data_IF_118845085053
#
_entry.id   IF_118845085053
#
_cell.length_a   1.000
_cell.length_b   1.000
_cell.length_c   1.000
_cell.angle_alpha   90.00
_cell.angle_beta   90.00
_cell.angle_gamma   90.00
#
_symmetry.space_group_name_H-M   'P 1'
#
loop_
_entity.id
_entity.type
_entity.pdbx_description
1 polymer ?
#
# COMPACT_ATOMS: atom_id res chain seq x y z
N UNK A 1 21.91 30.06 -0.16
CA UNK A 1 22.11 29.33 0.95
C UNK A 1 21.52 28.07 0.60
N UNK A 2 22.18 26.56 0.43
CA UNK A 2 23.37 26.02 0.86
C UNK A 2 23.61 24.73 1.38
N UNK A 3 24.77 24.71 0.00
CA UNK A 3 24.75 23.45 0.36
C UNK A 3 24.97 22.54 1.56
N UNK A 4 25.52 23.07 2.59
CA UNK A 4 26.33 23.08 4.12
C UNK A 4 25.08 22.23 4.51
N UNK A 5 24.03 22.47 5.12
CA UNK A 5 23.29 22.25 5.43
C UNK A 5 22.51 20.49 5.27
N UNK A 6 22.88 19.69 4.18
CA UNK A 6 22.89 18.73 3.73
C UNK A 6 23.30 17.67 4.27
N UNK A 7 24.73 17.95 4.14
CA UNK A 7 25.77 16.86 5.08
C UNK A 7 25.64 17.04 6.78
N UNK A 8 25.30 17.48 6.90
CA UNK A 8 24.80 16.98 8.66
C UNK A 8 23.84 16.51 9.44
N UNK A 9 22.82 16.42 8.29
CA UNK A 9 21.77 15.37 8.84
C UNK A 9 21.98 14.07 8.41
N UNK A 10 22.60 13.62 7.27
CA UNK A 10 22.62 12.43 6.56
C UNK A 10 23.29 11.07 7.86
N UNK A 11 24.62 11.89 8.38
CA UNK A 11 25.45 11.15 8.55
C UNK A 11 24.90 10.60 10.56
N UNK A 12 23.87 11.46 11.35
CA UNK A 12 23.14 10.79 12.38
C UNK A 12 22.31 10.16 12.53
N UNK A 13 21.46 9.86 11.24
CA UNK A 13 20.20 9.37 11.21
C UNK A 13 20.83 7.53 11.00
N UNK A 14 22.14 7.27 10.24
CA UNK A 14 22.37 6.45 9.75
C UNK A 14 23.20 5.46 10.85
N UNK A 15 24.04 6.35 11.36
CA UNK A 15 24.72 6.27 12.43
C UNK A 15 24.18 6.05 14.17
N UNK A 16 23.08 6.44 14.32
CA UNK A 16 22.55 6.34 15.83
C UNK A 16 21.68 4.69 16.09
N UNK A 17 21.51 4.12 14.73
CA UNK A 17 20.80 3.00 14.57
C UNK A 17 22.16 1.82 14.72
N UNK A 18 23.51 2.44 15.01
CA UNK A 18 24.69 1.62 14.75
C UNK A 18 25.15 1.22 15.98
N UNK A 19 24.84 1.70 17.10
CA UNK A 19 26.02 1.80 18.60
C UNK A 19 25.49 1.03 19.37
N UNK A 20 24.22 0.09 19.80
CA UNK A 20 24.07 -0.86 20.72
C UNK A 20 23.96 -2.09 20.42
N UNK A 21 24.45 -3.09 20.04
CA UNK A 21 24.78 -4.11 20.32
C UNK A 21 25.78 -4.87 21.01
N UNK A 22 24.95 -6.22 22.08
CA UNK A 22 26.20 -7.27 22.09
C UNK A 22 26.17 -8.69 21.30
N UNK A 23 26.63 -9.28 21.41
CA UNK A 23 26.56 -10.41 20.24
C UNK A 23 25.85 -12.00 21.13
N UNK A 24 25.00 -12.80 20.28
CA UNK A 24 25.17 -14.49 20.74
C UNK A 24 24.75 -14.58 20.16
N UNK A 25 24.73 -16.51 20.12
CA UNK A 25 24.94 -17.02 19.08
C UNK A 25 23.62 -18.25 18.86
N UNK A 26 23.73 -19.02 17.59
CA UNK A 26 22.79 -19.64 16.89
C UNK A 26 22.34 -20.87 17.35
N UNK A 27 21.06 -21.26 17.33
CA UNK A 27 19.78 -22.71 17.26
C UNK A 27 18.80 -22.62 16.20
N UNK A 28 19.06 -23.57 14.95
CA UNK A 28 17.64 -23.78 14.64
C UNK A 28 16.17 -24.72 14.66
N UNK A 29 15.50 -23.97 14.24
CA UNK A 29 14.09 -24.92 14.01
C UNK A 29 13.48 -24.58 13.39
N UNK A 30 12.92 -25.36 12.28
CA UNK A 30 12.07 -25.38 10.92
C UNK A 30 10.45 -25.86 11.70
N UNK A 31 9.86 -25.08 11.07
CA UNK A 31 8.09 -25.91 11.07
C UNK A 31 7.54 -24.70 10.58
N UNK A 32 6.70 -25.49 9.52
CA UNK A 32 5.43 -25.29 8.15
C UNK A 32 4.15 -25.06 9.43
N UNK A 33 3.53 -24.03 9.37
CA UNK A 33 2.36 -23.32 9.97
C UNK A 33 1.51 -22.84 8.82
N UNK A 34 0.20 -23.73 8.44
CA UNK A 34 -1.00 -22.45 7.70
C UNK A 34 -1.40 -21.75 8.92
N UNK A 35 -1.25 -20.59 8.37
CA UNK A 35 -1.55 -19.07 8.91
C UNK A 35 -2.48 -18.49 8.22
N UNK A 36 -3.73 -18.00 8.46
CA UNK A 36 -4.93 -17.29 7.52
C UNK A 36 -4.76 -15.64 7.97
N UNK A 37 -4.07 -14.92 6.56
CA UNK A 37 -4.41 -13.03 6.57
C UNK A 37 -5.83 -13.09 6.82
N UNK A 38 -6.39 -11.63 6.99
CA UNK A 38 -7.66 -11.17 7.01
C UNK A 38 -8.52 -11.54 6.25
N UNK A 39 -9.82 -12.21 7.01
CA UNK A 39 -10.66 -12.69 5.99
C UNK A 39 -11.09 -12.14 4.69
N UNK A 40 -10.96 -10.51 4.85
CA UNK A 40 -11.76 -9.86 3.77
C UNK A 40 -10.54 -8.91 2.71
N UNK A 41 -9.51 -9.59 3.07
CA UNK A 41 -8.55 -8.58 1.95
C UNK A 41 -8.15 -9.94 1.48
N UNK A 42 -8.57 -9.92 0.62
CA UNK A 42 -8.94 -10.64 -0.44
C UNK A 42 -7.82 -11.48 -1.52
N UNK A 43 -6.62 -11.25 -1.44
CA UNK A 43 -5.69 -11.91 -1.85
C UNK A 43 -4.90 -12.36 -0.07
N UNK A 44 -4.73 -14.13 -0.33
CA UNK A 44 -4.45 -14.35 1.01
C UNK A 44 -2.59 -13.40 1.44
N UNK A 45 -2.49 -12.76 0.67
CA UNK A 45 -1.44 -11.58 1.11
C UNK A 45 -1.59 -10.36 0.74
N UNK A 46 -2.49 -9.59 1.22
CA UNK A 46 -2.26 -8.20 1.06
C UNK A 46 -0.80 -7.52 1.39
N UNK A 47 -0.36 -7.48 -0.02
CA UNK A 47 1.31 -6.51 -0.05
C UNK A 47 1.25 -5.29 0.92
N UNK A 48 0.09 -4.67 1.98
CA UNK A 48 -0.18 -3.44 2.49
C UNK A 48 0.03 -4.11 4.03
N UNK A 49 -0.61 -5.04 3.98
CA UNK A 49 -0.55 -6.16 5.37
C UNK A 49 0.73 -6.04 6.16
N UNK A 50 0.83 -5.37 7.22
CA UNK A 50 2.55 -5.94 7.39
C UNK A 50 2.40 -7.37 8.39
N UNK A 51 1.19 -7.85 8.70
CA UNK A 51 1.45 -8.85 9.62
C UNK A 51 1.81 -9.94 8.30
N UNK A 52 1.27 -10.46 7.19
CA UNK A 52 1.43 -11.34 6.27
C UNK A 52 2.73 -11.07 5.96
N UNK A 53 3.45 -9.94 5.78
CA UNK A 53 4.45 -9.55 4.96
C UNK A 53 5.85 -9.94 6.06
N UNK A 54 5.81 -9.91 7.13
CA UNK A 54 6.32 -10.51 8.52
C UNK A 54 6.58 -12.03 8.26
N UNK A 55 5.22 -12.77 7.61
CA UNK A 55 5.53 -14.19 7.98
C UNK A 55 6.03 -14.48 6.69
N UNK A 56 5.92 -14.05 5.71
CA UNK A 56 6.46 -14.45 4.21
C UNK A 56 7.44 -14.47 4.36
N UNK A 57 8.38 -13.22 4.83
CA UNK A 57 10.30 -13.02 5.40
C UNK A 57 10.65 -14.01 6.45
N UNK A 58 10.24 -14.73 7.78
CA UNK A 58 10.51 -15.53 7.80
C UNK A 58 11.43 -16.79 7.36
N UNK A 59 10.57 -17.03 5.87
CA UNK A 59 11.60 -17.76 4.93
C UNK A 59 12.52 -17.40 3.74
N UNK A 60 12.87 -16.10 4.10
CA UNK A 60 13.34 -15.25 3.12
C UNK A 60 14.66 -15.34 4.05
N UNK A 61 15.82 -16.32 3.63
CA UNK A 61 17.45 -15.68 3.97
C UNK A 61 18.54 -15.13 3.11
N UNK A 62 17.76 -15.24 1.82
CA UNK A 62 19.17 -14.31 1.12
C UNK A 62 19.23 -13.23 0.46
N UNK A 63 19.76 -12.48 1.21
CA UNK A 63 20.06 -11.45 0.80
C UNK A 63 21.66 -10.60 0.56
N UNK A 64 22.00 -9.49 -0.05
CA UNK A 64 23.11 -9.13 -0.88
C UNK A 64 24.07 -9.32 -0.22
N UNK A 65 24.28 -8.77 1.46
CA UNK A 65 25.09 -8.65 2.29
C UNK A 65 24.76 -9.67 3.34
N UNK A 66 24.48 -11.00 3.65
CA UNK A 66 24.16 -11.66 4.01
C UNK A 66 23.65 -11.18 5.75
N UNK A 67 24.28 -11.19 6.58
CA UNK A 67 23.86 -11.10 7.84
C UNK A 67 23.23 -9.78 8.56
N UNK A 68 22.15 -9.39 8.79
CA UNK A 68 21.57 -7.65 9.05
C UNK A 68 21.98 -7.35 10.36
N UNK A 69 22.86 -6.14 9.85
CA UNK A 69 23.16 -5.69 11.60
C UNK A 69 21.90 -5.64 12.86
N UNK A 70 20.60 -5.85 12.54
CA UNK A 70 19.20 -6.07 12.90
C UNK A 70 18.61 -7.01 13.52
N UNK A 71 19.70 -7.98 12.92
CA UNK A 71 19.49 -9.47 13.38
C UNK A 71 18.82 -9.91 14.73
N UNK A 72 19.41 -9.57 15.42
CA UNK A 72 19.84 -9.84 17.11
C UNK A 72 17.70 -8.88 17.50
N UNK A 73 17.58 -8.18 16.77
CA UNK A 73 15.90 -7.12 16.92
C UNK A 73 15.13 -8.11 16.04
N UNK A 74 15.73 -8.85 15.14
CA UNK A 74 14.61 -9.66 14.31
C UNK A 74 14.53 -10.67 15.32
N UNK A 75 15.41 -11.41 15.43
CA UNK A 75 15.23 -12.57 16.73
C UNK A 75 14.54 -12.12 18.19
N UNK A 76 14.49 -11.12 18.47
CA UNK A 76 13.85 -11.21 19.29
C UNK A 76 12.49 -10.51 19.47
N UNK A 77 12.30 -9.58 18.54
CA UNK A 77 11.06 -10.04 17.77
C UNK A 77 10.11 -10.83 17.47
N UNK A 78 10.66 -11.86 17.15
CA UNK A 78 10.13 -12.58 16.95
C UNK A 78 9.85 -13.81 17.64
N UNK A 79 10.68 -13.84 18.61
CA UNK A 79 10.42 -14.46 20.52
C UNK A 79 9.04 -14.17 20.91
N UNK A 80 9.42 -12.61 20.52
CA UNK A 80 8.19 -11.66 21.13
C UNK A 80 6.44 -12.20 20.40
N UNK A 81 6.68 -12.09 19.30
CA UNK A 81 5.53 -12.22 18.65
C UNK A 81 4.96 -13.88 18.91
N UNK A 82 5.88 -14.43 18.51
CA UNK A 82 5.61 -16.09 18.62
C UNK A 82 5.08 -16.26 20.26
N UNK A 83 5.46 -15.54 21.26
CA UNK A 83 5.02 -15.92 22.74
C UNK A 83 3.79 -15.15 23.15
N UNK A 84 3.40 -13.83 22.02
CA UNK A 84 1.73 -13.64 22.38
C UNK A 84 1.02 -13.84 21.28
N UNK A 85 1.53 -14.34 20.63
CA UNK A 85 0.66 -15.58 19.32
C UNK A 85 0.23 -17.00 20.48
N UNK A 86 1.12 -17.64 20.51
CA UNK A 86 0.77 -18.59 21.23
C UNK A 86 0.24 -18.46 22.97
N UNK A 87 0.55 -16.99 22.86
CA UNK A 87 -0.11 -17.26 24.85
C UNK A 87 -1.50 -16.50 24.80
N UNK A 88 -1.69 -15.61 23.78
CA UNK A 88 -2.94 -14.72 23.90
C UNK A 88 -3.13 -14.18 22.53
N UNK A 89 -2.76 -15.32 21.79
CA UNK A 89 -3.45 -15.28 20.03
C UNK A 89 -3.52 -14.06 19.46
N UNK A 90 -1.95 -12.96 20.10
CA UNK A 90 -1.72 -11.54 19.19
C UNK A 90 -1.28 -11.58 18.92
N UNK A 91 -1.31 -11.21 17.34
CA UNK A 91 0.06 -10.81 16.03
C UNK A 91 -0.02 -9.72 16.32
N UNK A 92 1.13 -9.02 16.89
CA UNK A 92 1.54 -7.38 16.09
C UNK A 92 2.48 -7.74 15.12
N UNK A 93 2.81 -6.43 14.52
CA UNK A 93 3.73 -6.23 13.58
C UNK A 93 3.74 -4.72 13.65
N UNK A 94 5.38 -4.47 12.73
CA UNK A 94 6.05 -3.10 12.45
C UNK A 94 6.46 -3.30 11.44
N UNK A 95 6.30 -2.22 10.71
CA UNK A 95 6.68 -1.73 9.54
C UNK A 95 7.30 -0.41 9.05
N UNK A 96 8.28 -0.47 8.52
CA UNK A 96 9.19 0.88 8.41
C UNK A 96 9.76 1.09 7.16
N UNK A 97 9.25 2.13 6.47
CA UNK A 97 9.62 2.65 5.27
C UNK A 97 10.40 3.87 5.09
N UNK A 98 11.77 4.06 4.44
CA UNK A 98 12.16 5.25 4.29
C UNK A 98 12.57 5.54 2.72
N UNK A 99 11.82 6.88 2.39
CA UNK A 99 11.90 7.02 0.97
C UNK A 99 13.12 8.56 0.80
N UNK A 100 13.52 8.08 0.02
CA UNK A 100 14.61 9.24 -0.14
C UNK A 100 13.95 9.77 -2.31
N UNK A 101 13.58 11.36 -2.35
CA UNK A 101 12.99 11.77 -3.92
C UNK A 101 13.80 12.40 -4.38
N UNK A 102 13.85 12.66 -6.00
CA UNK A 102 14.55 13.52 -6.54
C UNK A 102 14.33 13.74 -7.76
N UNK A 103 13.89 14.94 -7.83
CA UNK A 103 12.98 15.88 -9.47
C UNK A 103 14.18 16.54 -9.89
N UNK A 104 14.34 15.94 -11.32
CA UNK A 104 14.90 16.96 -12.48
C UNK A 104 14.78 17.89 -12.95
N UNK A 105 12.90 18.06 -12.43
CA UNK A 105 12.62 19.88 -12.58
C UNK A 105 11.63 19.91 -11.67
N UNK A 106 11.20 21.30 -11.08
CA UNK A 106 10.07 21.56 -10.31
C UNK A 106 9.93 22.84 -10.61
N UNK A 107 8.88 23.03 -10.08
CA UNK A 107 8.02 24.61 -10.48
C UNK A 107 9.13 26.15 -9.87
N UNK A 108 8.75 26.94 -10.19
CA UNK A 108 9.46 27.85 -9.04
C UNK A 108 9.34 27.96 -7.77
N UNK A 109 10.49 28.16 -7.29
CA UNK A 109 10.61 28.39 -5.90
C UNK A 109 10.07 26.82 -5.30
N UNK A 110 9.84 25.52 -5.63
CA UNK A 110 9.75 24.95 -5.26
C UNK A 110 10.95 23.81 -4.79
N UNK A 111 10.76 22.68 -3.78
CA UNK A 111 11.93 21.75 -4.01
C UNK A 111 11.94 20.50 -4.75
N UNK A 112 12.97 20.29 -5.08
CA UNK A 112 13.73 19.51 -5.85
C UNK A 112 13.63 17.84 -5.28
N UNK A 113 13.48 17.88 -3.97
CA UNK A 113 14.17 16.63 -3.42
C UNK A 113 13.71 16.52 -1.92
N UNK A 114 12.86 15.48 -1.99
CA UNK A 114 12.37 15.28 -0.35
C UNK A 114 12.72 13.68 0.40
N UNK A 115 12.60 13.46 1.75
CA UNK A 115 12.74 12.68 2.02
C UNK A 115 11.47 12.37 3.50
N UNK A 116 11.01 11.10 3.38
CA UNK A 116 9.79 11.00 4.37
C UNK A 116 9.91 9.44 4.70
N UNK A 117 9.50 9.51 6.23
CA UNK A 117 9.19 7.70 7.09
C UNK A 117 7.81 7.79 6.90
N UNK A 118 7.42 6.56 7.07
CA UNK A 118 5.75 5.88 6.72
C UNK A 118 6.42 4.74 7.78
N UNK A 119 5.66 4.84 9.16
CA UNK A 119 5.82 3.23 9.83
C UNK A 119 4.24 3.07 10.12
N UNK A 120 4.37 1.63 10.23
CA UNK A 120 2.60 0.97 10.20
C UNK A 120 2.69 0.46 11.79
N UNK A 121 2.50 0.60 12.89
CA UNK A 121 2.09 -0.60 14.11
C UNK A 121 0.51 -1.27 13.71
N UNK A 122 0.65 -2.71 13.21
CA UNK A 122 -0.64 -3.21 13.08
C UNK A 122 -0.72 -4.58 14.53
N UNK A 123 -1.97 -4.81 14.71
CA UNK A 123 -1.97 -6.13 15.45
C UNK A 123 -3.43 -6.81 15.33
N UNK A 124 -3.50 -8.16 14.90
CA UNK A 124 -4.69 -8.86 14.77
C UNK A 124 -4.65 -9.80 16.08
N UNK A 125 -5.99 -9.52 16.87
CA UNK A 125 -6.20 -10.48 17.82
C UNK A 125 -7.54 -11.62 17.79
N UNK A 126 -6.64 -12.81 17.53
CA UNK A 126 -8.02 -13.69 17.58
C UNK A 126 -8.83 -14.00 18.90
N UNK A 127 -10.30 -13.87 18.77
CA UNK A 127 -11.41 -13.51 20.50
C UNK A 127 -11.79 -14.60 20.46
N UNK A 128 -12.67 -15.28 19.09
CA UNK A 128 -13.84 -16.18 19.07
C UNK A 128 -13.39 -16.89 17.78
N UNK A 129 -13.79 -18.58 18.05
CA UNK A 129 -13.53 -19.42 17.08
C UNK A 129 -11.88 -19.65 16.85
N UNK A 130 -11.44 -19.43 17.47
CA UNK A 130 -9.69 -19.64 17.40
C UNK A 130 -9.17 -20.82 16.43
N UNK A 131 -8.47 -20.31 15.35
CA UNK A 131 -8.28 -21.33 14.45
C UNK A 131 -9.03 -22.50 13.46
N UNK A 132 -10.50 -21.67 13.71
CA UNK A 132 -10.96 -22.29 13.15
C UNK A 132 -11.55 -21.32 11.50
N UNK A 133 -12.27 -21.66 10.76
CA UNK A 133 -12.73 -20.62 9.16
C UNK A 133 -13.53 -20.07 9.73
N UNK A 134 -14.09 -19.73 10.72
CA UNK A 134 -15.27 -18.71 11.27
C UNK A 134 -14.58 -18.04 12.21
N UNK A 135 -13.35 -18.03 12.82
CA UNK A 135 -12.80 -17.17 13.58
C UNK A 135 -13.10 -15.30 13.37
N UNK A 136 -13.25 -15.18 14.61
CA UNK A 136 -13.23 -13.21 14.59
C UNK A 136 -11.83 -13.06 15.30
N UNK A 137 -11.80 -11.71 14.82
CA UNK A 137 -10.48 -11.00 15.61
C UNK A 137 -10.74 -9.43 15.33
N UNK A 138 -10.21 -8.58 16.83
CA UNK A 138 -9.95 -7.64 16.20
C UNK A 138 -8.91 -7.15 15.81
N UNK A 139 -8.61 -6.17 14.53
CA UNK A 139 -7.33 -5.72 13.93
C UNK A 139 -7.49 -4.09 14.30
N UNK A 140 -5.99 -3.78 14.58
CA UNK A 140 -6.29 -2.04 14.38
C UNK A 140 -5.09 -1.83 13.37
N UNK A 141 -4.43 -0.68 13.12
CA UNK A 141 -3.50 -0.14 12.80
C UNK A 141 -3.58 1.17 13.03
N UNK A 142 -2.15 1.64 13.32
CA UNK A 142 -1.50 2.62 13.59
C UNK A 142 -0.30 3.04 12.67
N UNK A 143 -0.68 4.24 12.11
CA UNK A 143 -0.04 4.86 11.10
C UNK A 143 0.73 5.87 11.79
N UNK A 144 1.76 5.95 11.62
CA UNK A 144 2.98 7.23 11.32
C UNK A 144 3.81 7.67 10.41
N UNK A 145 3.81 9.29 10.07
CA UNK A 145 3.97 9.33 8.75
C UNK A 145 4.97 11.11 9.50
N UNK A 146 6.22 11.09 8.82
CA UNK A 146 6.70 12.77 9.04
C UNK A 146 7.85 12.55 7.51
N UNK A 147 8.20 13.92 7.51
CA UNK A 147 8.86 14.11 6.53
C UNK A 147 10.04 14.82 7.07
N UNK A 148 11.15 14.80 6.32
CA UNK A 148 12.36 15.63 6.92
C UNK A 148 12.64 16.44 5.96
N UNK A 149 12.67 17.92 6.72
CA UNK A 149 13.13 19.36 5.32
C UNK A 149 11.46 19.79 5.10
N UNK A 150 11.43 20.12 4.39
CA UNK A 150 10.38 21.35 3.81
C UNK A 150 8.95 20.25 3.07
N UNK A 151 9.45 19.58 2.36
CA UNK A 151 8.55 18.83 1.32
C UNK A 151 8.99 17.10 1.40
N UNK A 152 8.35 16.59 1.78
CA UNK A 152 7.82 15.50 1.65
C UNK A 152 7.78 14.82 0.16
N UNK A 153 8.37 13.34 -0.17
CA UNK A 153 8.16 13.25 -1.19
C UNK A 153 6.66 13.03 -1.92
N UNK A 154 5.90 12.72 -1.49
CA UNK A 154 4.44 13.12 -2.02
C UNK A 154 3.89 14.49 -2.18
N UNK A 155 4.70 15.41 -2.17
CA UNK A 155 4.31 16.69 -2.12
C UNK A 155 5.35 17.21 -3.47
N UNK A 156 6.49 16.34 -3.50
CA UNK A 156 7.56 16.69 -4.75
C UNK A 156 6.47 16.20 -5.83
N UNK A 157 5.98 15.27 -5.76
CA UNK A 157 4.74 15.00 -7.21
C UNK A 157 3.64 16.38 -7.17
N UNK A 158 2.82 16.05 -5.94
CA UNK A 158 1.46 17.35 -5.95
C UNK A 158 1.68 18.52 -6.55
N UNK A 159 2.50 18.81 -5.63
CA UNK A 159 3.01 20.54 -5.50
C UNK A 159 4.42 20.99 -6.52
N UNK A 160 5.55 20.21 -6.36
CA UNK A 160 6.75 20.63 -6.89
C UNK A 160 6.50 20.25 -8.30
N UNK A 161 5.62 19.24 -8.78
CA UNK A 161 5.44 19.22 -10.01
C UNK A 161 4.13 19.56 -10.57
N UNK A 162 3.25 19.97 -10.02
CA UNK A 162 1.78 19.87 -10.29
C UNK A 162 1.37 18.48 -10.95
N UNK A 163 1.85 17.36 -10.51
CA UNK A 163 0.90 16.42 -11.05
C UNK A 163 -0.34 15.77 -10.40
N UNK A 164 -1.01 15.32 -10.75
CA UNK A 164 -2.07 14.36 -10.69
C UNK A 164 -1.79 12.97 -10.14
N UNK A 165 -1.12 12.18 -11.07
CA UNK A 165 -0.92 10.93 -10.71
C UNK A 165 0.35 10.67 -9.28
N UNK A 166 1.03 11.65 -9.30
CA UNK A 166 1.96 11.91 -7.67
C UNK A 166 3.10 10.97 -8.43
N UNK A 167 3.99 10.95 -7.78
CA UNK A 167 5.37 10.86 -7.82
C UNK A 167 5.85 9.44 -6.42
N UNK A 168 5.11 9.37 -5.11
CA UNK A 168 4.90 9.01 -4.31
C UNK A 168 3.51 8.36 -3.77
N UNK A 169 2.81 7.82 -3.00
CA UNK A 169 1.69 7.57 -2.29
C UNK A 169 2.74 7.07 -0.91
N UNK A 170 2.00 7.85 0.32
CA UNK A 170 1.88 7.37 1.57
C UNK A 170 3.19 8.41 2.16
N UNK A 171 4.06 8.71 1.58
CA UNK A 171 5.34 9.73 1.72
C UNK A 171 5.21 11.03 2.02
N UNK A 172 4.21 11.87 3.28
CA UNK A 172 3.98 12.76 3.47
C UNK A 172 3.89 13.24 5.01
N UNK A 173 4.08 13.97 5.43
CA UNK A 173 3.72 13.82 7.56
C UNK A 173 2.20 13.97 7.51
N UNK A 174 1.81 13.74 8.95
CA UNK A 174 1.04 13.59 9.71
C UNK A 174 0.64 14.65 10.55
N UNK A 175 -0.49 14.98 11.18
CA UNK A 175 -0.47 16.63 11.80
C UNK A 175 -1.74 16.16 12.49
N UNK A 176 -1.78 15.50 13.66
CA UNK A 176 -0.87 14.60 14.54
C UNK A 176 0.25 13.80 13.59
N UNK A 177 1.60 13.16 13.89
CA UNK A 177 2.22 12.34 13.65
C UNK A 177 1.75 11.11 13.01
N UNK A 178 1.40 10.66 14.28
CA UNK A 178 0.62 8.89 14.94
C UNK A 178 -0.64 9.44 14.61
N UNK A 179 -1.73 8.45 14.06
CA UNK A 179 -2.93 8.24 13.47
C UNK A 179 -3.49 6.80 13.52
N UNK A 180 -4.72 6.81 14.35
CA UNK A 180 -5.49 5.37 14.35
C UNK A 180 -6.21 4.99 13.40
N UNK A 181 -5.60 4.58 11.84
CA UNK A 181 -6.41 4.75 10.66
C UNK A 181 -7.14 3.42 10.57
N UNK A 182 -6.76 2.08 11.01
CA UNK A 182 -7.90 1.18 11.33
C UNK A 182 -8.24 0.63 12.89
N UNK A 183 -9.43 0.68 12.94
CA UNK A 183 -10.01 -0.78 14.06
C UNK A 183 -11.30 -1.38 14.12
N UNK A 184 -11.21 -2.27 13.67
CA UNK A 184 -12.42 -3.30 13.30
C UNK A 184 -12.67 -4.46 13.57
N UNK A 185 -13.56 -5.55 14.00
CA UNK A 185 -14.13 -6.62 13.81
C UNK A 185 -14.24 -7.26 12.47
N UNK A 186 -13.55 -8.07 12.44
CA UNK A 186 -12.97 -8.93 11.35
C UNK A 186 -13.73 -10.80 11.56
N UNK A 187 -14.48 -11.27 10.95
CA UNK A 187 -15.05 -12.72 10.87
C UNK A 187 -15.64 -13.06 9.81
N UNK A 188 -15.11 -14.43 9.82
CA UNK A 188 -15.47 -15.40 8.92
C UNK A 188 -14.00 -15.73 8.00
N UNK A 189 -13.98 -16.23 6.85
CA UNK A 189 -12.81 -16.47 6.03
C UNK A 189 -13.66 -17.08 4.59
N UNK A 190 -12.52 -16.96 3.72
CA UNK A 190 -12.70 -18.43 2.30
C UNK A 190 -13.22 -19.42 2.59
N UNK A 191 -12.75 -20.07 3.33
CA UNK A 191 -12.94 -21.62 3.54
C UNK A 191 -14.62 -21.87 4.41
N UNK A 192 -14.82 -20.12 5.33
CA UNK A 192 -16.50 -20.23 5.48
C UNK A 192 -17.28 -20.01 4.54
N UNK A 193 -17.06 -19.96 3.37
CA UNK A 193 -17.58 -19.37 2.17
C UNK A 193 -18.07 -18.27 2.38
N UNK A 194 -17.90 -17.29 3.51
CA UNK A 194 -18.51 -15.78 3.88
C UNK A 194 -17.17 -15.10 5.01
N UNK A 195 -17.46 -13.45 4.93
CA UNK A 195 -16.97 -13.02 5.83
C UNK A 195 -17.20 -11.32 5.89
N UNK A 196 -17.22 -11.11 7.23
CA UNK A 196 -17.59 -9.28 7.08
C UNK A 196 -16.78 -9.10 7.99
N UNK A 197 -16.61 -7.37 8.01
CA UNK A 197 -15.74 -6.25 9.19
C UNK A 197 -16.37 -5.34 9.29
N UNK A 198 -16.75 -4.40 10.18
CA UNK A 198 -16.87 -3.21 10.72
C UNK A 198 -16.28 -2.59 11.79
N UNK A 199 -16.18 -1.56 11.66
CA UNK A 199 -15.60 -0.48 12.63
C UNK A 199 -14.75 0.81 11.62
N UNK A 200 -13.99 1.11 12.15
CA UNK A 200 -12.79 2.19 11.14
C UNK A 200 -11.97 1.17 10.42
N UNK A 201 -12.48 1.90 9.17
CA UNK A 201 -11.89 0.73 8.35
C UNK A 201 -11.31 1.80 6.68
N UNK A 202 -10.31 0.99 5.95
CA UNK A 202 -10.22 2.36 5.00
C UNK A 202 -10.42 2.06 3.76
N UNK A 203 -11.48 2.34 2.78
CA UNK A 203 -12.15 2.20 1.53
C UNK A 203 -10.55 1.64 0.48
N UNK A 204 -9.97 2.64 0.36
CA UNK A 204 -8.95 1.74 -0.50
C UNK A 204 -7.84 0.90 0.21
N UNK A 205 -7.81 0.34 0.70
CA UNK A 205 -7.10 -0.91 0.96
C UNK A 205 -8.41 -1.75 0.97
N UNK A 206 -9.35 -2.06 0.78
CA UNK A 206 -10.97 -2.73 0.81
C UNK A 206 -10.90 -3.09 -1.08
N UNK A 207 -11.29 -2.48 -1.79
CA UNK A 207 -11.29 -1.91 -3.05
C UNK A 207 -10.34 -2.29 -4.21
N UNK A 208 -10.70 -3.02 -5.25
CA UNK A 208 -9.95 -3.15 -6.39
C UNK A 208 -8.06 -2.96 -5.89
N UNK A 209 -8.06 -3.92 -4.73
CA UNK A 209 -6.98 -3.95 -3.88
C UNK A 209 -6.06 -5.22 -5.51
N UNK A 210 -4.62 -5.47 -5.44
CA UNK A 210 -3.67 -6.14 -5.78
C UNK A 210 -3.10 -6.54 -4.63
N UNK A 211 -2.68 -8.16 -5.03
CA UNK A 211 -1.52 -8.71 -3.75
C UNK A 211 -0.24 -8.52 -4.42
N UNK A 212 0.04 -7.84 -5.70
CA UNK A 212 1.11 -7.45 -6.25
C UNK A 212 1.43 -6.02 -6.21
N UNK A 213 0.51 -4.84 -6.19
CA UNK A 213 0.68 -3.81 -6.44
C UNK A 213 0.59 -3.19 -4.49
N UNK A 214 1.13 -2.12 -4.41
CA UNK A 214 1.89 -1.62 -3.16
C UNK A 214 2.40 -0.93 -3.07
N UNK A 215 2.13 0.74 -2.40
CA UNK A 215 2.86 1.91 -2.45
C UNK A 215 4.57 1.48 -1.48
N UNK A 216 4.19 0.60 -0.60
CA UNK A 216 5.10 0.75 0.10
C UNK A 216 6.17 -0.54 0.13
N UNK A 217 6.02 -1.38 -1.17
CA UNK A 217 6.60 -2.95 -1.40
C UNK A 217 7.14 -2.65 -2.84
N UNK A 218 5.97 -2.16 -3.87
CA UNK A 218 6.33 -2.10 -5.35
C UNK A 218 6.85 -0.70 -5.96
N UNK A 219 5.53 -0.12 -6.79
CA UNK A 219 5.11 0.88 -7.57
C UNK A 219 5.02 2.33 -6.17
N UNK A 220 5.42 3.06 -6.90
CA UNK A 220 5.12 4.50 -6.01
C UNK A 220 4.13 5.72 -6.19
N UNK A 221 4.26 5.45 -7.46
CA UNK A 221 2.99 6.83 -7.86
C UNK A 221 1.33 6.08 -7.25
N UNK A 222 0.89 7.67 -7.16
CA UNK A 222 -0.73 7.24 -6.47
C UNK A 222 -1.08 6.31 -7.05
N UNK A 223 -0.78 7.33 -8.71
CA UNK A 223 -2.23 6.44 -9.66
C UNK A 223 -2.09 5.03 -10.19
N UNK A 224 -0.90 5.12 -10.08
CA UNK A 224 -0.15 3.44 -10.10
C UNK A 224 -0.42 2.39 -9.27
N UNK A 225 -0.63 3.28 -8.05
CA UNK A 225 -1.02 2.51 -6.68
C UNK A 225 -2.21 2.12 -6.34
N UNK A 226 -3.04 3.60 -6.04
CA UNK A 226 -4.09 3.72 -6.15
C UNK A 226 -4.93 3.43 -7.62
N UNK A 227 -6.34 3.62 -7.06
CA UNK A 227 -7.49 3.55 -8.37
C UNK A 227 -8.23 5.02 -8.06
N UNK A 228 -7.61 6.03 -7.89
CA UNK A 228 -8.06 7.01 -7.11
C UNK A 228 -9.61 7.47 -8.45
N UNK A 229 -9.76 7.02 -9.21
CA UNK A 229 -11.26 7.49 -9.86
C UNK A 229 -12.08 6.43 -9.00
N UNK A 230 -11.53 6.19 -8.29
CA UNK A 230 -12.99 5.22 -7.62
C UNK A 230 -13.36 6.11 -6.19
N UNK A 231 -13.13 7.62 -6.62
CA UNK A 231 -13.64 8.39 -5.53
C UNK A 231 -14.34 7.90 -4.11
N UNK A 232 -12.99 7.42 -3.26
CA UNK A 232 -13.28 6.66 -2.14
C UNK A 232 -12.82 7.88 -1.34
N UNK A 233 -13.60 7.74 0.59
CA UNK A 233 -13.03 8.53 1.00
C UNK A 233 -12.12 8.10 1.74
N UNK A 234 -11.12 8.54 3.21
CA UNK A 234 -10.05 8.43 3.89
C UNK A 234 -10.69 7.08 4.92
N UNK A 235 -10.30 6.85 5.78
CA UNK A 235 -10.95 5.69 6.96
C UNK A 235 -11.99 6.15 7.52
N UNK A 236 -12.67 5.47 7.88
CA UNK A 236 -14.05 6.12 8.62
C UNK A 236 -14.94 5.10 9.02
N UNK A 237 -16.15 5.52 9.97
CA UNK A 237 -17.31 3.97 9.93
C UNK A 237 -17.16 3.73 8.88
N UNK A 238 -18.05 2.14 8.99
CA UNK A 238 -18.07 1.35 7.62
C UNK A 238 -18.22 -0.23 8.01
N UNK A 239 -18.59 -0.59 6.80
CA UNK A 239 -19.06 -2.55 6.77
C UNK A 239 -18.91 -2.76 5.64
N UNK A 240 -18.37 -4.22 5.64
CA UNK A 240 -17.97 -4.98 4.34
C UNK A 240 -18.51 -6.17 4.82
N UNK A 241 -19.26 -7.07 4.17
CA UNK A 241 -19.56 -8.50 3.90
C UNK A 241 -19.07 -8.89 2.56
N UNK A 242 -18.45 -10.15 2.65
CA UNK A 242 -17.75 -11.10 1.55
C UNK A 242 -18.26 -12.27 1.39
N UNK A 243 -19.22 -12.49 0.42
CA UNK A 243 -19.42 -14.14 -0.34
C UNK A 243 -18.80 -14.83 -1.64
N UNK A 244 -18.36 -16.00 -1.06
CA UNK A 244 -17.46 -16.84 -1.57
C UNK A 244 -18.06 -18.12 -2.36
N UNK A 245 -18.79 -17.85 -3.27
CA UNK A 245 -19.93 -19.05 -3.80
C UNK A 245 -18.89 -20.55 -4.09
N UNK A 246 -17.58 -19.85 -4.49
CA UNK A 246 -17.08 -21.15 -4.89
C UNK A 246 -15.51 -20.36 -4.27
N UNK A 247 -14.29 -21.41 -4.58
CA UNK A 247 -12.79 -21.13 -4.48
C UNK A 247 -12.44 -20.09 -5.30
N UNK A 248 -12.83 -19.62 -6.36
CA UNK A 248 -12.60 -18.90 -7.35
C UNK A 248 -13.26 -17.53 -7.68
N UNK A 249 -14.20 -17.49 -7.03
CA UNK A 249 -15.05 -16.54 -7.17
C UNK A 249 -15.63 -15.17 -6.09
N UNK A 250 -15.18 -14.32 -5.56
CA UNK A 250 -16.41 -13.80 -4.46
C UNK A 250 -17.10 -12.57 -5.18
N UNK A 251 -17.55 -12.10 -3.92
CA UNK A 251 -18.59 -10.76 -4.23
C UNK A 251 -18.92 -10.30 -2.83
N UNK A 252 -18.09 -8.88 -3.16
CA UNK A 252 -18.16 -8.01 -1.73
C UNK A 252 -19.00 -6.85 -1.85
N UNK A 253 -19.75 -6.39 -0.75
CA UNK A 253 -20.46 -5.41 -0.78
C UNK A 253 -19.79 -4.19 0.51
N UNK A 254 -19.85 -2.90 0.17
CA UNK A 254 -18.78 -1.91 1.13
C UNK A 254 -19.78 -0.94 1.31
N UNK A 255 -20.41 -0.80 2.37
CA UNK A 255 -20.54 1.08 2.60
C UNK A 255 -20.09 1.70 3.80
N UNK A 256 -19.51 2.87 3.74
CA UNK A 256 -18.46 3.41 4.85
C UNK A 256 -19.05 5.16 4.42
N UNK A 257 -18.59 5.71 5.42
CA UNK A 257 -19.26 7.60 5.94
C UNK A 257 -18.53 8.06 4.42
N UNK A 258 -18.89 8.49 3.62
CA UNK A 258 -18.37 9.19 2.87
C UNK A 258 -17.43 10.06 2.82
N UNK A 259 -17.51 11.26 4.37
CA UNK A 259 -16.94 12.03 5.02
C UNK A 259 -15.65 11.39 5.95
N UNK A 260 -15.38 9.98 5.75
CA UNK A 260 -14.37 9.58 6.29
C UNK A 260 -13.01 9.75 6.15
N UNK A 261 -12.47 10.40 7.21
CA UNK A 261 -11.31 10.85 7.46
C UNK A 261 -10.58 10.16 8.38
N UNK A 262 -8.95 10.44 8.24
CA UNK A 262 -7.69 9.64 9.67
C UNK A 262 -7.69 10.45 10.66
N UNK A 263 -8.57 11.09 11.40
CA UNK A 263 -8.70 11.97 12.09
C UNK A 263 -9.85 11.75 13.31
N UNK A 264 -10.89 11.23 12.51
CA UNK A 264 -12.02 10.69 13.57
C UNK A 264 -12.68 9.43 13.42
N UNK A 265 -13.39 9.38 14.05
CA UNK A 265 -14.21 7.92 13.71
C UNK A 265 -15.15 7.83 12.55
N UNK A 266 -15.45 9.48 12.01
CA UNK A 266 -16.60 9.72 11.27
C UNK A 266 -18.02 9.23 11.64
N UNK A 267 -19.22 9.70 10.93
CA UNK A 267 -20.60 9.26 11.71
C UNK A 267 -21.21 8.59 10.09
N UNK A 268 -21.85 7.72 10.35
CA UNK A 268 -22.88 6.94 9.32
C UNK A 268 -24.61 7.46 9.16
N UNK A 269 -24.08 8.36 10.30
CA UNK A 269 -26.03 8.38 10.34
C UNK A 269 -26.55 9.55 9.99
N UNK A 270 -25.76 10.35 9.14
CA UNK A 270 -26.13 11.81 8.35
C UNK A 270 -26.90 11.03 6.86
N UNK A 271 -26.73 9.97 6.51
CA UNK A 271 -26.88 9.40 4.71
C UNK A 271 -26.32 9.95 4.50
N UNK A 272 -24.87 10.53 4.25
CA UNK A 272 -23.80 10.59 3.47
C UNK A 272 -22.33 9.23 3.37
N UNK A 273 -23.16 8.58 2.58
CA UNK A 273 -22.41 7.41 2.42
C UNK A 273 -21.79 7.09 0.72
N UNK A 274 -20.75 6.56 0.94
CA UNK A 274 -19.43 5.77 0.15
C UNK A 274 -20.54 4.14 0.01
N UNK A 275 -20.35 3.57 -1.14
CA UNK A 275 -21.23 2.73 -1.13
C UNK A 275 -20.60 1.46 -2.86
N UNK A 276 -20.52 0.40 -2.44
CA UNK A 276 -19.51 -0.40 -3.66
C UNK A 276 -20.53 -1.84 -3.45
N UNK A 277 -20.04 -2.02 -4.80
CA UNK A 277 -19.81 -3.59 -5.24
C UNK A 277 -19.12 -4.27 -6.15
N UNK A 278 -18.62 -5.48 -5.37
CA UNK A 278 -17.31 -5.46 -6.37
C UNK A 278 -17.32 -7.47 -6.95
N UNK A 279 -17.26 -7.77 -7.78
CA UNK A 279 -17.53 -9.46 -8.41
C UNK A 279 -15.76 -9.48 -8.77
N UNK A 280 -15.23 -10.07 -7.88
CA UNK A 280 -13.83 -11.09 -7.86
C UNK A 280 -14.26 -12.60 -8.71
N UNK A 281 -12.66 -12.71 -9.77
CA UNK A 281 -12.40 -14.11 -9.96
C UNK A 281 -10.87 -14.22 -10.71
N UNK A 282 -10.32 -15.34 -9.94
CA UNK A 282 -8.97 -15.58 -10.03
C UNK A 282 -9.82 -16.42 -11.53
N UNK A 283 -8.94 -16.11 -12.73
CA UNK A 283 -9.05 -16.28 -13.87
C UNK A 283 -7.67 -17.16 -14.48
N UNK A 284 -7.74 -18.68 -14.52
CA UNK A 284 -6.87 -19.50 -15.34
C UNK A 284 -5.91 -18.87 -13.98
N UNK A 285 -6.33 -19.32 -12.33
CA UNK A 285 -4.47 -19.57 -11.58
C UNK A 285 -3.76 -20.80 -11.91
N UNK A 286 -2.53 -20.04 -11.87
CA UNK A 286 -1.29 -21.15 -11.62
C UNK A 286 -0.61 -21.45 -10.80
N UNK A 287 -0.57 -20.71 -10.23
CA UNK A 287 -0.37 -20.79 -8.93
C UNK A 287 -1.13 -20.75 -7.38
N UNK A 288 -1.00 -21.26 -6.43
CA UNK A 288 -1.81 -20.47 -5.35
C UNK A 288 -1.05 -18.83 -4.89
N UNK A 289 -0.76 -18.16 -5.77
CA UNK A 289 -0.65 -16.74 -5.47
C UNK A 289 -1.21 -15.83 -6.60
N UNK A 290 -1.65 -16.65 -7.13
CA UNK A 290 -2.52 -15.98 -8.31
C UNK A 290 -3.72 -14.48 -7.51
N UNK A 291 -3.78 -13.91 -7.98
CA UNK A 291 -4.66 -12.40 -7.74
C UNK A 291 -6.11 -12.98 -8.12
N UNK A 292 -7.34 -11.60 -8.09
CA UNK A 292 -8.37 -11.56 -8.43
C UNK A 292 -8.54 -10.53 -9.19
N UNK A 293 -9.06 -10.86 -10.32
CA UNK A 293 -9.63 -10.26 -11.61
C UNK A 293 -10.89 -9.31 -10.62
N UNK A 294 -11.00 -7.88 -10.63
CA UNK A 294 -12.10 -7.24 -10.27
C UNK A 294 -12.95 -6.49 -10.98
N UNK A 295 -14.13 -6.32 -10.30
CA UNK A 295 -14.80 -5.24 -11.71
C UNK A 295 -15.89 -4.47 -10.28
N UNK A 296 -15.80 -3.43 -10.13
CA UNK A 296 -16.08 -2.86 -8.72
C UNK A 296 -16.77 -1.58 -9.40
N UNK A 297 -18.18 -1.45 -9.08
CA UNK A 297 -18.97 -0.41 -9.34
C UNK A 297 -19.00 0.41 -7.69
N UNK A 298 -18.98 1.32 -7.95
CA UNK A 298 -19.32 2.38 -6.26
C UNK A 298 -19.80 3.80 -6.58
N UNK A 299 -21.03 3.91 -5.53
CA UNK A 299 -21.45 5.29 -5.68
C UNK A 299 -21.14 5.95 -4.39
N UNK A 300 -21.10 7.44 -4.31
CA UNK A 300 -21.25 8.00 -3.05
C UNK A 300 -22.22 9.58 -3.10
N UNK A 301 -22.92 9.22 -2.09
CA UNK A 301 -23.67 10.33 -1.60
C UNK A 301 -23.04 12.11 -1.56
N UNK A 302 -21.37 11.52 -2.07
CA UNK A 302 -20.52 13.13 -1.58
C UNK A 302 -20.07 13.30 -0.26
N UNK A 303 -19.49 14.74 -0.09
CA UNK A 303 -19.17 15.40 1.49
C UNK A 303 -20.70 16.01 2.06
N UNK A 304 -20.68 16.26 3.14
CA UNK A 304 -21.27 17.45 3.70
C UNK A 304 -21.32 18.87 3.29
N UNK A 305 -19.94 19.11 3.03
CA UNK A 305 -19.45 20.37 3.17
C UNK A 305 -19.21 20.28 1.23
N UNK A 306 -19.30 19.41 0.55
CA UNK A 306 -18.89 19.08 -0.75
C UNK A 306 -17.08 19.66 -0.57
N UNK A 307 -16.85 19.30 0.05
CA UNK A 307 -15.49 19.49 0.24
C UNK A 307 -14.48 17.91 0.14
N UNK A 308 -13.03 18.13 -0.55
CA UNK A 308 -12.65 16.98 -1.35
C UNK A 308 -11.67 16.12 0.30
N UNK A 309 -12.15 14.69 -0.30
CA UNK A 309 -11.19 14.26 0.75
C UNK A 309 -10.71 12.64 0.26
N UNK A 310 -9.80 12.32 0.57
CA UNK A 310 -8.36 11.51 0.06
C UNK A 310 -9.47 11.36 -1.65
N UNK A 311 -9.44 10.13 -2.62
CA UNK A 311 -10.05 10.43 -3.28
C UNK A 311 -11.21 10.79 -4.04
N UNK A 312 -12.23 11.57 -3.27
CA UNK A 312 -13.21 12.47 -3.95
C UNK A 312 -13.06 13.67 -3.87
N UNK A 313 -13.61 14.12 -4.97
CA UNK A 313 -13.80 15.49 -5.33
C UNK A 313 -15.24 16.50 -3.67
N UNK A 314 -15.61 15.79 -3.12
CA UNK A 314 -16.37 15.79 -2.29
C UNK A 314 -18.04 16.00 -2.97
N UNK A 315 -18.38 15.94 -4.47
CA UNK A 315 -19.24 15.92 -5.03
C UNK A 315 -19.80 14.58 -5.15
N UNK A 316 -21.39 14.42 -4.97
CA UNK A 316 -22.43 13.09 -5.45
C UNK A 316 -21.65 13.04 -6.90
N UNK A 317 -21.80 11.53 -6.86
CA UNK A 317 -21.51 10.82 -8.18
C UNK A 317 -21.09 8.97 -7.95
N UNK A 318 -20.49 8.81 -9.04
CA UNK A 318 -20.63 6.84 -9.46
C UNK A 318 -19.22 6.90 -10.29
N UNK A 319 -19.28 5.55 -10.30
CA UNK A 319 -18.01 4.76 -11.50
C UNK A 319 -18.15 3.38 -11.30
N UNK A 320 -17.13 3.32 -12.07
CA UNK A 320 -16.66 2.01 -11.94
C UNK A 320 -14.86 1.60 -12.25
N UNK A 321 -14.85 0.17 -12.00
CA UNK A 321 -13.11 -0.17 -12.10
C UNK A 321 -13.16 -1.24 -12.35
N UNK A 322 -11.95 -1.97 -13.39
CA UNK A 322 -11.57 -3.08 -13.95
C UNK A 322 -9.88 -3.52 -13.46
N UNK A 323 -10.10 -4.28 -13.02
CA UNK A 323 -9.12 -4.52 -12.54
C UNK A 323 -8.52 -5.88 -13.21
N UNK A 324 -7.50 -6.35 -14.02
CA UNK A 324 -7.52 -7.78 -14.79
C UNK A 324 -5.84 -8.01 -13.77
N UNK A 325 -5.67 -9.44 -13.00
CA UNK A 325 -4.57 -9.64 -12.22
C UNK A 325 -3.96 -11.12 -12.96
N UNK A 326 -3.22 -11.49 -13.25
CA UNK A 326 -2.74 -12.45 -14.43
C UNK A 326 -0.99 -13.08 -14.19
N UNK A 327 -0.99 -14.21 -13.78
CA UNK A 327 0.36 -14.70 -13.97
C UNK A 327 0.14 -15.27 -15.40
N UNK A 328 1.21 -14.63 -15.55
CA UNK A 328 1.97 -14.82 -17.31
C UNK A 328 3.03 -15.96 -17.33
N UNK A 329 3.34 -16.60 -16.80
CA UNK A 329 4.67 -17.82 -16.65
C UNK A 329 3.89 -18.94 -15.96
N UNK A 330 4.26 -20.11 -16.02
CA UNK A 330 3.33 -21.18 -15.57
C UNK A 330 3.75 -21.38 -13.71
N UNK A 331 5.31 -20.60 -13.82
CA UNK A 331 5.35 -20.71 -11.88
C UNK A 331 5.48 -19.40 -11.37
N UNK A 332 4.43 -18.56 -11.90
CA UNK A 332 4.12 -17.78 -11.39
C UNK A 332 5.12 -15.96 -10.98
N UNK A 333 6.40 -16.44 -11.74
CA UNK A 333 7.06 -15.42 -11.19
C UNK A 333 6.94 -14.58 -12.30
N UNK A 334 6.05 -14.40 -13.50
CA UNK A 334 6.25 -13.33 -14.34
C UNK A 334 4.00 -13.08 -13.80
N UNK A 335 4.14 -11.58 -13.79
CA UNK A 335 2.79 -11.30 -13.37
C UNK A 335 1.88 -9.84 -13.87
N UNK A 336 1.17 -9.70 -14.50
CA UNK A 336 0.73 -8.66 -15.36
C UNK A 336 -0.46 -7.71 -14.77
N UNK A 337 -0.98 -6.57 -14.02
CA UNK A 337 -2.08 -6.30 -13.84
C UNK A 337 -2.37 -5.02 -15.15
N UNK A 338 -3.36 -5.19 -15.36
CA UNK A 338 -4.01 -4.22 -15.66
C UNK A 338 -5.05 -3.42 -14.94
N UNK A 339 -5.26 -2.05 -15.07
CA UNK A 339 -6.55 -1.52 -14.46
C UNK A 339 -6.63 -0.49 -15.35
N UNK A 340 -8.55 -0.29 -15.06
CA UNK A 340 -9.20 1.01 -15.74
C UNK A 340 -10.02 1.27 -14.82
N UNK A 341 -10.27 2.42 -15.18
CA UNK A 341 -11.68 2.71 -14.56
C UNK A 341 -12.21 4.32 -15.27
N UNK A 342 -13.70 4.59 -14.47
CA UNK A 342 -13.88 5.69 -15.15
C UNK A 342 -15.27 6.64 -13.66
N UNK A 343 -15.32 7.88 -13.69
CA UNK A 343 -16.45 8.48 -12.81
C UNK A 343 -16.88 9.23 -13.82
N UNK A 344 -18.55 9.22 -13.14
CA UNK A 344 -19.20 10.14 -13.76
C UNK A 344 -19.38 11.39 -13.14
N UNK A 345 -19.93 12.64 -13.10
CA UNK A 345 -20.31 13.85 -12.59
C UNK A 345 -19.27 14.42 -11.74
N UNK A 346 -17.81 14.00 -11.76
CA UNK A 346 -16.96 14.45 -11.26
C UNK A 346 -16.82 14.08 -9.81
N UNK A 347 -16.92 12.92 -9.71
CA UNK A 347 -17.03 12.85 -8.21
C UNK A 347 -16.15 12.27 -7.72
N UNK A 348 -14.57 11.83 -8.31
CA UNK A 348 -13.35 11.36 -7.88
C UNK A 348 -12.07 12.49 -8.63
N UNK A 349 -11.42 12.29 -8.03
CA UNK A 349 -9.65 12.86 -8.34
C UNK A 349 -9.62 12.80 -9.73
N UNK A 350 -9.63 11.73 -10.42
CA UNK A 350 -10.03 11.41 -11.65
C UNK A 350 -11.11 11.03 -12.57
N UNK A 351 -11.16 11.74 -13.97
CA UNK A 351 -12.66 11.28 -14.53
C UNK A 351 -12.47 10.09 -15.09
N UNK A 352 -11.10 9.68 -15.75
CA UNK A 352 -10.78 8.15 -16.06
C UNK A 352 -8.77 8.00 -16.10
N UNK A 353 -8.80 7.07 -15.86
CA UNK A 353 -7.64 6.35 -14.99
C UNK A 353 -7.30 4.80 -15.81
N UNK A 354 -6.36 4.81 -16.24
CA UNK A 354 -5.42 3.17 -16.73
C UNK A 354 -4.20 3.54 -16.18
N UNK A 355 -3.72 1.92 -16.18
CA UNK A 355 -2.74 1.45 -15.89
C UNK A 355 -2.25 0.06 -16.20
N UNK A 356 -1.13 0.17 -16.38
CA UNK A 356 -0.48 -0.93 -16.90
C UNK A 356 0.61 -1.88 -16.04
N UNK A 357 1.15 -2.71 -15.24
CA UNK A 357 2.15 -2.73 -14.70
C UNK A 357 2.59 -4.41 -15.07
N UNK A 358 4.02 -4.49 -15.07
CA UNK A 358 4.74 -6.11 -15.36
C UNK A 358 5.36 -6.08 -14.37
N UNK A 359 5.54 -7.45 -13.40
CA UNK A 359 6.28 -7.75 -12.26
C UNK A 359 7.14 -8.78 -12.38
N UNK A 360 8.17 -9.21 -12.44
CA UNK A 360 9.01 -9.85 -12.56
C UNK A 360 9.94 -10.52 -11.16
N UNK A 361 9.49 -11.79 -10.39
CA UNK A 361 9.84 -12.36 -9.13
C UNK A 361 11.24 -13.26 -9.57
N UNK A 362 12.14 -13.34 -8.82
CA UNK A 362 13.45 -13.85 -8.67
C UNK A 362 13.93 -13.60 -10.01
N UNK A 363 14.21 -11.87 -10.80
CA UNK A 363 14.51 -12.22 -12.40
C UNK A 363 16.40 -12.53 -12.49
N UNK A 364 17.11 -13.30 -13.32
CA UNK A 364 17.82 -13.56 -13.40
C UNK A 364 18.63 -11.93 -13.47
N UNK A 365 19.52 -11.63 -12.76
CA UNK A 365 19.49 -9.59 -12.42
C UNK A 365 21.07 -10.36 -11.74
N UNK A 366 21.84 -9.25 -11.82
CA UNK A 366 23.45 -9.09 -10.89
C UNK A 366 23.38 -9.69 -9.87
N UNK A 367 22.28 -9.48 -8.89
CA UNK A 367 22.13 -10.01 -7.78
C UNK A 367 22.18 -11.73 -7.28
N UNK A 368 21.05 -12.44 -8.34
CA UNK A 368 20.68 -13.85 -8.58
C UNK A 368 20.02 -14.21 -7.21
N UNK A 369 19.78 -13.09 -6.48
CA UNK A 369 19.22 -13.56 -5.34
C UNK A 369 17.34 -14.01 -5.35
N UNK A 370 17.59 -15.16 -4.57
CA UNK A 370 15.99 -15.24 -4.18
C UNK A 370 15.20 -14.17 -3.77
N UNK A 371 13.98 -13.43 -4.27
CA UNK A 371 13.21 -12.70 -3.32
C UNK A 371 13.47 -11.10 -4.14
N UNK A 372 14.04 -11.05 -5.10
CA UNK A 372 14.33 -9.95 -5.81
C UNK A 372 13.21 -9.85 -6.65
N UNK A 373 13.24 -8.17 -6.78
CA UNK A 373 11.41 -7.73 -7.55
C UNK A 373 12.70 -6.99 -8.52
N UNK A 374 12.01 -6.99 -9.97
CA UNK A 374 11.48 -6.09 -11.35
C UNK A 374 10.51 -6.06 -11.35
N UNK A 375 10.43 -4.72 -11.56
CA UNK A 375 8.94 -4.22 -11.76
C UNK A 375 8.64 -3.42 -12.92
N UNK A 376 7.71 -2.82 -14.01
CA UNK A 376 7.21 -1.64 -14.74
C UNK A 376 6.06 -1.24 -14.61
N UNK A 377 6.18 0.06 -15.08
CA UNK A 377 4.34 0.49 -14.85
C UNK A 377 4.50 1.64 -15.95
N UNK A 378 3.12 1.73 -16.59
CA UNK A 378 2.68 2.53 -17.21
C UNK A 378 1.16 3.08 -16.98
N UNK A 379 1.17 4.19 -16.64
CA UNK A 379 0.20 4.54 -15.82
C UNK A 379 -0.30 5.98 -16.48
N UNK A 380 -1.71 6.16 -16.71
CA UNK A 380 -2.26 7.03 -17.16
C UNK A 380 -3.72 7.64 -16.56
N UNK A 381 -3.85 8.88 -16.18
CA UNK A 381 -4.51 9.27 -15.87
C UNK A 381 -5.61 11.04 -16.30
N UNK A 382 -6.64 11.19 -16.69
CA UNK A 382 -7.01 12.17 -16.65
C UNK A 382 -8.03 12.83 -15.30
N UNK A 383 -7.30 13.99 -15.19
CA UNK A 383 -7.86 14.42 -13.47
C UNK A 383 -9.30 15.13 -13.96
N UNK A 384 -10.17 15.25 -13.34
CA UNK A 384 -11.30 15.70 -13.13
C UNK A 384 -11.06 17.48 -12.66
N UNK A 385 -10.38 18.18 -12.32
CA UNK A 385 -9.85 19.53 -11.93
C UNK A 385 -9.84 20.02 -13.67
N UNK A 386 -10.73 21.00 -13.77
CA UNK A 386 -10.96 22.03 -14.88
C UNK A 386 -9.87 22.34 -15.64
N UNK A 387 -9.47 22.31 -16.42
CA UNK A 387 -7.75 22.55 -17.36
C UNK A 387 -7.33 21.48 -17.47
N UNK A 388 -7.00 20.33 -16.69
CA UNK A 388 -6.53 19.65 -16.35
C UNK A 388 -6.20 18.99 -17.36
N UNK A 389 -4.77 18.67 -17.92
CA UNK A 389 -4.55 17.90 -19.16
C UNK A 389 -4.36 16.61 -18.73
N UNK A 390 -4.30 15.40 -19.69
CA UNK A 390 -3.94 14.00 -19.45
C UNK A 390 -2.40 13.57 -19.16
N UNK A 391 -2.40 13.20 -18.14
CA UNK A 391 -0.83 12.92 -17.74
C UNK A 391 -0.48 11.22 -17.90
N UNK A 392 0.89 11.07 -18.39
CA UNK A 392 1.59 9.90 -18.23
C UNK A 392 2.29 9.71 -17.24
N UNK A 393 3.16 8.37 -16.32
CA UNK A 393 3.47 8.22 -15.26
C UNK A 393 4.53 7.31 -16.06
N UNK A 394 5.63 6.52 -16.15
CA UNK A 394 6.29 5.45 -16.24
C UNK A 394 7.25 5.21 -15.07
N UNK A 395 7.28 4.19 -14.90
CA UNK A 395 8.29 3.63 -13.62
C UNK A 395 8.73 2.50 -13.80
N UNK A 396 9.77 2.25 -13.71
CA UNK A 396 10.97 0.96 -13.50
C UNK A 396 11.35 0.62 -12.11
N UNK A 397 11.49 -0.06 -11.45
CA UNK A 397 12.07 -0.37 -10.17
C UNK A 397 12.51 -1.64 -10.25
N UNK A 398 13.80 -1.91 -8.83
CA UNK A 398 14.44 -2.75 -8.73
C UNK A 398 14.32 -2.71 -7.07
N UNK A 399 13.54 -3.81 -6.95
CA UNK A 399 13.75 -4.29 -4.88
C UNK A 399 14.67 -5.28 -5.01
N UNK A 400 15.97 -5.35 -4.29
CA UNK A 400 16.77 -6.34 -3.69
C UNK A 400 16.58 -6.41 -2.10
N UNK A 401 16.60 -7.90 -1.39
CA UNK A 401 16.50 -7.47 0.08
C UNK A 401 18.31 -7.34 0.16
N UNK A 402 18.57 -6.08 0.79
CA UNK A 402 19.72 -5.70 0.98
C UNK A 402 20.30 -6.54 1.98
N UNK A 403 20.01 -6.15 3.46
CA UNK A 403 20.04 -7.56 4.33
C UNK A 403 19.36 -8.50 4.99
N UNK A 404 18.92 -9.31 5.39
CA UNK A 404 18.37 -10.14 6.23
C UNK A 404 16.98 -9.03 6.90
N UNK A 405 15.86 -9.33 6.42
CA UNK A 405 14.87 -7.96 6.91
C UNK A 405 14.75 -6.82 6.38
N UNK A 406 15.75 -6.32 5.41
CA UNK A 406 16.04 -4.89 5.36
C UNK A 406 15.71 -4.76 3.59
N UNK A 407 14.75 -4.33 2.98
CA UNK A 407 15.01 -4.81 1.44
C UNK A 407 15.37 -2.62 1.12
N UNK A 408 15.95 -3.00 -0.18
CA UNK A 408 15.82 -1.83 -0.87
C UNK A 408 15.54 -1.69 -1.74
N UNK A 409 14.71 -0.57 -2.59
CA UNK A 409 14.09 -0.66 -3.70
C UNK A 409 14.92 0.43 -4.16
N UNK A 410 15.04 0.67 -5.58
CA UNK A 410 15.75 2.10 -6.67
C UNK A 410 14.56 2.10 -7.68
N UNK A 411 14.08 3.13 -7.48
CA UNK A 411 12.63 3.53 -8.54
C UNK A 411 13.21 4.80 -9.78
N UNK A 412 13.21 4.39 -10.77
CA UNK A 412 12.79 5.90 -11.95
C UNK A 412 11.93 5.78 -12.35
N UNK A 413 11.07 7.04 -12.51
CA UNK A 413 9.91 7.20 -13.08
C UNK A 413 10.45 8.30 -14.13
N UNK A 414 9.44 8.35 -15.17
CA UNK A 414 9.33 9.40 -15.83
C UNK A 414 7.95 10.10 -16.34
N UNK A 415 7.76 11.24 -15.78
CA UNK A 415 6.30 11.95 -15.80
C UNK A 415 6.32 12.87 -17.08
N UNK A 416 5.07 12.60 -17.46
CA UNK A 416 4.68 13.41 -19.05
C UNK A 416 3.69 13.85 -18.52
N UNK A 417 3.59 15.79 -18.96
CA UNK A 417 2.99 16.27 -19.00
C UNK A 417 1.53 16.53 -17.71
N UNK A 418 2.53 17.07 -16.81
CA UNK A 418 2.03 17.04 -15.29
C UNK A 418 0.56 17.61 -15.45
N UNK A 419 -0.24 16.93 -14.99
CA UNK A 419 -2.01 17.59 -15.17
C UNK A 419 -2.28 18.78 -14.93
N UNK A 420 -1.92 19.65 -14.03
CA UNK A 420 -2.30 20.94 -12.98
C UNK A 420 -1.43 22.01 -14.01
N UNK A 421 -0.08 22.16 -14.78
CA UNK A 421 0.88 23.07 -15.28
C UNK A 421 0.77 22.23 -16.54
N UNK A 422 1.33 23.84 -17.05
CA UNK A 422 1.94 24.00 -18.39
C UNK A 422 3.24 24.25 -18.65
N UNK A 423 4.31 24.25 -17.44
CA UNK A 423 5.02 24.79 -17.26
C UNK A 423 6.01 23.53 -17.34
N UNK A 424 5.77 22.78 -17.37
CA UNK A 424 6.75 21.44 -17.06
C UNK A 424 5.86 20.27 -17.92
N UNK A 425 6.77 19.72 -18.98
CA UNK A 425 6.58 18.85 -19.75
C UNK A 425 6.34 17.55 -19.88
N UNK A 426 7.82 17.52 -19.15
CA UNK A 426 8.10 16.41 -18.43
C UNK A 426 9.31 16.41 -17.62
N UNK A 427 9.49 15.54 -16.82
CA UNK A 427 10.60 15.45 -15.24
C UNK A 427 10.49 14.03 -15.08
N UNK A 428 12.08 14.03 -14.55
CA UNK A 428 12.47 12.86 -14.26
C UNK A 428 12.78 12.50 -12.76
N UNK A 429 12.16 11.38 -12.02
CA UNK A 429 12.50 11.23 -10.79
C UNK A 429 12.89 9.83 -10.62
N UNK A 430 13.84 10.07 -9.49
CA UNK A 430 14.51 9.26 -8.99
C UNK A 430 14.63 8.89 -7.30
N UNK A 431 14.85 7.28 -6.80
CA UNK A 431 14.12 7.34 -5.71
C UNK A 431 14.72 6.03 -5.30
N UNK A 432 15.34 6.22 -3.93
CA UNK A 432 15.58 5.31 -3.07
C UNK A 432 14.42 5.03 -2.13
N UNK A 433 14.04 3.52 -1.82
CA UNK A 433 13.28 3.47 -0.29
C UNK A 433 13.94 1.99 0.30
N UNK A 434 14.09 2.19 1.78
CA UNK A 434 14.34 1.03 2.86
C UNK A 434 13.15 0.43 3.23
N UNK A 435 12.98 -0.18 3.28
CA UNK A 435 12.00 -1.23 4.01
C UNK A 435 12.47 -2.19 5.38
N UNK A 436 12.20 -1.94 6.21
CA UNK A 436 12.33 -3.00 7.58
C UNK A 436 10.89 -3.58 8.28
N UNK A 437 10.78 -4.46 8.34
CA UNK A 437 9.86 -5.50 8.68
C UNK A 437 9.97 -6.10 9.92
N UNK A 438 9.30 -6.32 11.19
CA UNK A 438 9.45 -6.76 12.70
C UNK A 438 8.04 -7.79 13.13
#
# INVERSE_FOLDING_TARGET
MKAHTIRRLIVPVVLSCFTLMPAVAYGQSGSSSDQPGSAITSDPVDPSNAVDLIEKRRSQRDSLFGVSPLESWHVAADKSKENLSRKYHFKPGLMINHLFQGLSKALPDNDKAGTATDMDIVGTWELTDRGKPNRGNVYFKIQGRWDYGTTGPQNLGFVSLASQIGTANTFSAYTPTFLLRNLYWDQGSKKAGWAYRVGKISTDATLATSRHISPVTTFLPNGGTGLFVSGYPDSGLGAVGVWYPTDRYRILGLVSDSNGNRYDWGDITAGDLYKAIEFGAQIAPRTEKAGYSKFTFWHSDGTKDGKPINASTGKEGYGMTVKLDQELSDDGKIVGVARWGKTWKKAALYDDQAALHLLIYDPPGPAGLQNDLLGFAANWAQASAEGARGEYNLEAFYRVPFFTGLDTTFSYQYVINPALTREIDRASVFSLRFRAVF
#
